data_IF_244579866402
#
_entry.id   IF_244579866402
#
_cell.length_a   1.000
_cell.length_b   1.000
_cell.length_c   1.000
_cell.angle_alpha   90.00
_cell.angle_beta   90.00
_cell.angle_gamma   90.00
#
_symmetry.space_group_name_H-M   'P 1'
#
loop_
_entity.id
_entity.type
_entity.pdbx_description
1 polymer ?
#
# COMPACT_ATOMS: atom_id res chain seq x y z
N UNK A 1 -12.31 26.25 35.82
CA UNK A 1 -11.37 26.92 34.36
C UNK A 1 -11.28 26.11 33.09
N UNK A 2 -11.42 26.96 31.87
CA UNK A 2 -11.46 26.36 30.75
C UNK A 2 -10.11 26.42 30.01
N UNK A 3 -9.15 25.55 30.21
CA UNK A 3 -7.90 25.80 29.05
C UNK A 3 -8.17 26.11 27.63
N UNK A 4 -7.57 27.09 27.15
CA UNK A 4 -7.58 27.27 25.83
C UNK A 4 -7.26 26.42 24.72
N UNK A 5 -5.91 25.73 25.31
CA UNK A 5 -5.64 24.22 24.83
C UNK A 5 -5.43 23.29 25.66
N UNK A 6 -5.89 22.61 25.50
CA UNK A 6 -6.35 21.18 25.67
C UNK A 6 -5.59 19.69 24.74
N UNK A 7 -5.51 19.99 23.70
CA UNK A 7 -4.76 18.79 22.83
C UNK A 7 -3.21 19.31 22.97
N UNK A 8 -2.50 18.67 23.89
CA UNK A 8 -0.87 19.29 23.53
C UNK A 8 -0.11 17.92 23.16
N UNK A 9 0.99 17.63 22.59
CA UNK A 9 1.37 16.73 22.36
C UNK A 9 2.02 16.02 23.12
N UNK A 10 2.32 16.05 24.53
CA UNK A 10 2.29 15.37 25.84
C UNK A 10 1.41 14.25 26.44
N UNK A 11 0.15 15.49 25.60
CA UNK A 11 -0.90 14.54 26.21
C UNK A 11 -1.74 13.07 25.12
N UNK A 12 -0.88 13.84 23.76
CA UNK A 12 -1.04 12.79 22.85
C UNK A 12 -0.01 11.17 22.58
N UNK A 13 1.07 11.83 23.55
CA UNK A 13 2.16 10.67 23.80
C UNK A 13 1.61 9.68 24.67
N UNK A 14 1.08 10.58 26.01
CA UNK A 14 0.13 9.48 26.73
C UNK A 14 -0.67 8.87 26.01
N UNK A 15 -1.59 9.08 25.25
CA UNK A 15 -2.83 8.27 24.75
C UNK A 15 -2.12 7.61 23.73
N UNK A 16 -0.88 7.33 23.21
CA UNK A 16 -0.21 6.74 22.62
C UNK A 16 0.11 5.41 23.20
N UNK A 17 0.99 5.65 24.32
CA UNK A 17 1.00 4.27 25.01
C UNK A 17 -0.26 3.63 25.45
N UNK A 18 -0.99 4.58 26.02
CA UNK A 18 -2.20 3.54 26.16
C UNK A 18 -3.24 3.02 24.86
N UNK A 19 -2.91 3.68 23.69
CA UNK A 19 -3.44 2.88 22.61
C UNK A 19 -2.21 1.37 21.83
N UNK A 20 -0.90 1.60 22.15
CA UNK A 20 0.14 0.69 22.79
C UNK A 20 -0.34 -0.52 23.00
N UNK A 21 -0.60 -0.05 24.24
CA UNK A 21 -1.02 -1.05 25.42
C UNK A 21 -2.20 -1.92 25.10
N UNK A 22 -3.07 -0.95 24.66
CA UNK A 22 -4.23 -1.76 24.53
C UNK A 22 -4.26 -3.23 23.32
N UNK A 23 -3.54 -2.23 22.20
CA UNK A 23 -2.69 -3.13 20.62
C UNK A 23 -2.09 -4.71 21.39
N UNK A 24 -1.10 -4.67 22.53
CA UNK A 24 -0.41 -5.62 23.31
C UNK A 24 -1.29 -6.60 23.49
N UNK A 25 -2.57 -5.86 24.67
CA UNK A 25 -3.37 -6.56 25.49
C UNK A 25 -4.32 -7.38 24.18
N UNK A 26 -4.70 -6.80 22.47
CA UNK A 26 -5.66 -7.41 21.36
C UNK A 26 -5.12 -7.80 20.56
N UNK A 27 -3.77 -8.83 20.79
CA UNK A 27 -3.29 -9.14 20.06
C UNK A 27 -3.69 -9.19 18.58
N UNK A 28 -4.54 -10.24 18.68
CA UNK A 28 -5.70 -10.26 17.72
C UNK A 28 -6.27 -8.64 16.75
N UNK A 29 -6.23 -7.92 17.18
CA UNK A 29 -6.52 -6.91 16.78
C UNK A 29 -5.18 -6.19 15.86
N UNK A 30 -4.26 -6.22 16.57
CA UNK A 30 -3.24 -5.51 15.93
C UNK A 30 -2.45 -6.84 15.03
N UNK A 31 -2.75 -7.55 15.09
CA UNK A 31 -2.47 -8.85 14.07
C UNK A 31 -3.23 -8.27 12.51
N UNK A 32 -4.86 -8.46 13.06
CA UNK A 32 -5.65 -7.72 11.93
C UNK A 32 -5.32 -6.58 11.17
N UNK A 33 -4.87 -5.50 12.34
CA UNK A 33 -4.03 -3.75 11.39
C UNK A 33 -2.92 -4.26 10.78
N UNK A 34 -1.91 -4.86 10.92
CA UNK A 34 -0.80 -5.20 10.34
C UNK A 34 -1.46 -6.04 8.85
N UNK A 35 -1.93 -6.94 9.12
CA UNK A 35 -2.23 -7.76 7.39
C UNK A 35 -3.25 -6.85 6.64
N UNK A 36 -4.02 -5.73 7.65
CA UNK A 36 -5.08 -4.96 6.19
C UNK A 36 -3.57 -3.83 5.93
N UNK A 37 -2.92 -3.36 6.81
CA UNK A 37 -1.95 -2.40 6.47
C UNK A 37 -0.60 -3.19 4.97
N UNK A 38 -0.51 -4.17 5.43
CA UNK A 38 -0.19 -4.98 4.27
C UNK A 38 -0.42 -5.05 2.92
N UNK A 39 -1.65 -5.71 3.25
CA UNK A 39 -2.79 -6.28 2.10
C UNK A 39 -2.93 -4.85 1.20
N UNK A 40 -3.13 -3.83 1.82
CA UNK A 40 -3.32 -2.05 1.12
C UNK A 40 -1.81 -1.69 0.32
N UNK A 41 -0.92 -2.22 0.80
CA UNK A 41 0.24 -1.90 0.73
C UNK A 41 0.87 -2.96 -0.75
N UNK A 42 0.29 -4.46 -0.67
CA UNK A 42 0.78 -4.74 -1.89
C UNK A 42 -0.44 -4.45 -3.13
N UNK A 43 -1.44 -3.90 -3.05
CA UNK A 43 -2.26 -3.25 -4.06
C UNK A 43 -1.30 -2.34 -5.08
N UNK A 44 -0.37 -1.83 -4.32
CA UNK A 44 0.69 -0.68 -5.31
C UNK A 44 1.07 -1.59 -6.50
N UNK A 45 2.04 -2.90 -5.93
CA UNK A 45 2.55 -3.47 -6.93
C UNK A 45 1.82 -4.03 -8.07
N UNK A 46 0.38 -4.40 -7.84
CA UNK A 46 -0.79 -4.90 -9.03
C UNK A 46 -1.05 -3.58 -9.78
N UNK A 47 -0.61 -2.45 -9.82
CA UNK A 47 -0.99 -1.60 -10.94
C UNK A 47 0.08 -1.47 -11.21
N UNK A 48 -0.13 -1.31 -12.56
CA UNK A 48 0.89 -1.53 -13.82
C UNK A 48 1.76 -0.13 -13.89
N UNK A 49 2.89 -0.16 -14.07
CA UNK A 49 3.91 0.84 -14.20
C UNK A 49 4.88 0.42 -15.50
N UNK A 50 4.66 1.64 -16.49
CA UNK A 50 5.38 1.19 -18.28
C UNK A 50 5.96 2.17 -18.09
N UNK A 51 7.09 2.31 -19.52
CA UNK A 51 7.56 3.10 -20.08
C UNK A 51 6.54 4.46 -20.15
N UNK A 52 5.20 4.37 -20.42
CA UNK A 52 4.67 5.28 -21.27
C UNK A 52 4.07 5.93 -19.96
N UNK A 53 3.46 5.11 -18.76
CA UNK A 53 2.97 5.75 -17.50
C UNK A 53 3.91 6.38 -16.53
N UNK A 54 5.21 5.38 -17.03
CA UNK A 54 6.33 6.10 -15.63
C UNK A 54 6.21 7.28 -15.62
N UNK A 55 5.92 8.46 -14.30
CA UNK A 55 5.64 9.59 -14.29
C UNK A 55 4.51 10.41 -14.26
N UNK A 56 4.03 10.07 -14.82
CA UNK A 56 2.11 10.13 -15.31
C UNK A 56 1.44 10.82 -14.38
N UNK A 57 1.67 10.45 -13.14
CA UNK A 57 1.18 10.33 -11.77
C UNK A 57 -0.18 9.79 -12.10
N UNK A 58 -0.35 9.14 -13.40
CA UNK A 58 -1.18 7.65 -12.53
C UNK A 58 -1.51 6.78 -11.56
N UNK A 59 -0.43 6.90 -11.06
CA UNK A 59 -0.23 6.21 -9.57
C UNK A 59 -0.46 6.93 -8.41
N UNK A 60 -0.46 8.26 -8.56
CA UNK A 60 -0.50 9.23 -8.10
C UNK A 60 -1.82 8.86 -6.56
N UNK A 61 -3.09 8.76 -7.26
CA UNK A 61 -4.19 8.53 -5.66
C UNK A 61 -4.31 7.40 -5.30
N UNK A 62 -3.22 6.39 -5.77
CA UNK A 62 -3.16 5.12 -4.69
C UNK A 62 -1.78 5.50 -3.63
N UNK A 63 -0.97 6.14 -4.36
CA UNK A 63 0.29 6.48 -2.94
C UNK A 63 -0.58 7.66 -2.33
N UNK A 64 -1.48 8.48 -2.45
CA UNK A 64 -1.96 9.48 -1.80
C UNK A 64 -2.72 8.92 -0.60
N UNK A 65 -4.01 8.01 -1.11
CA UNK A 65 -4.28 7.14 -0.70
C UNK A 65 -4.02 6.05 0.72
N UNK A 66 -2.67 5.73 0.39
CA UNK A 66 -1.63 4.97 1.12
C UNK A 66 -1.26 5.93 2.15
N UNK A 67 -0.85 6.94 2.01
CA UNK A 67 -0.06 7.21 3.04
C UNK A 67 -1.14 8.35 4.08
N UNK A 68 -2.56 8.67 3.26
CA UNK A 68 -3.70 8.93 4.22
C UNK A 68 -4.19 8.28 5.22
N UNK A 69 -4.38 6.46 4.84
CA UNK A 69 -4.34 5.41 5.72
C UNK A 69 -3.44 5.50 7.01
N UNK A 70 -2.32 5.57 6.89
CA UNK A 70 -1.31 5.59 7.51
C UNK A 70 -1.17 7.02 8.51
N UNK A 71 -1.36 8.12 8.15
CA UNK A 71 -2.23 9.57 8.36
C UNK A 71 -3.60 9.21 9.76
N UNK A 72 -4.46 8.69 9.09
CA UNK A 72 -5.33 7.93 9.65
C UNK A 72 -5.51 6.98 11.11
N UNK A 73 -4.38 5.95 10.93
CA UNK A 73 -3.94 5.17 11.61
C UNK A 73 -2.96 6.10 13.24
N UNK A 74 -2.30 7.26 12.51
CA UNK A 74 -1.61 7.85 13.72
C UNK A 74 -2.14 8.57 14.37
N UNK A 75 -3.04 9.17 13.79
CA UNK A 75 -4.30 10.33 14.24
C UNK A 75 -5.35 9.49 15.30
N UNK A 76 -5.75 8.23 15.09
CA UNK A 76 -6.33 6.54 15.70
C UNK A 76 -5.35 7.11 16.84
N UNK A 77 -4.25 6.62 17.04
CA UNK A 77 -3.18 5.76 18.09
C UNK A 77 -3.07 7.13 19.19
N UNK A 78 -3.25 8.88 18.59
CA UNK A 78 -2.70 9.72 19.44
C UNK A 78 -4.22 10.37 19.58
N UNK A 79 -5.48 9.65 19.67
CA UNK A 79 -6.63 10.13 20.02
C UNK A 79 -7.57 11.05 19.51
N UNK A 80 -7.34 11.19 18.45
CA UNK A 80 -7.61 12.36 17.24
C UNK A 80 -8.77 11.88 16.46
N UNK A 81 -9.75 10.79 17.49
CA UNK A 81 -10.88 9.84 16.57
C UNK A 81 -11.41 10.37 15.61
N UNK A 82 -12.13 11.85 15.68
CA UNK A 82 -12.86 12.54 14.45
C UNK A 82 -11.42 12.10 12.95
N UNK A 83 -10.91 13.27 13.63
CA UNK A 83 -9.59 12.98 12.49
C UNK A 83 -9.08 12.53 11.57
N UNK A 84 -8.86 11.51 12.33
CA UNK A 84 -8.79 9.75 11.81
C UNK A 84 -9.86 9.21 10.93
N UNK A 85 -10.78 9.44 11.08
CA UNK A 85 -12.38 9.04 10.62
C UNK A 85 -12.04 10.15 9.22
N UNK A 86 -11.84 11.64 9.50
CA UNK A 86 -12.03 12.25 8.11
C UNK A 86 -10.92 11.77 7.03
N UNK A 87 -9.71 11.54 7.43
CA UNK A 87 -8.53 11.21 7.10
C UNK A 87 -8.68 9.68 6.25
N UNK A 88 -9.35 8.60 7.11
CA UNK A 88 -9.70 7.32 6.32
C UNK A 88 -10.85 7.63 5.00
N UNK A 89 -11.60 8.57 5.36
CA UNK A 89 -12.41 9.26 4.13
C UNK A 89 -11.65 9.66 3.02
N UNK A 90 -10.40 10.14 3.23
CA UNK A 90 -9.40 10.50 2.38
C UNK A 90 -9.16 9.85 1.77
N UNK A 91 -8.79 8.85 2.42
CA UNK A 91 -8.36 7.46 1.74
C UNK A 91 -8.95 6.85 0.81
N UNK A 92 -10.15 6.05 1.09
CA UNK A 92 -11.38 5.95 0.62
C UNK A 92 -11.52 6.69 -0.73
N UNK A 93 -11.62 7.99 -0.67
CA UNK A 93 -11.73 8.58 -1.58
C UNK A 93 -11.03 8.49 -2.92
N UNK A 94 -9.61 8.90 -2.27
CA UNK A 94 -8.26 8.75 -3.40
C UNK A 94 -7.73 7.90 -3.55
N UNK A 95 -8.21 5.68 -3.48
CA UNK A 95 -8.05 4.87 -3.78
C UNK A 95 -9.82 4.58 -4.57
N UNK A 96 -10.41 4.93 -4.49
CA UNK A 96 -11.27 5.20 -5.17
C UNK A 96 -11.15 5.98 -6.95
N UNK A 97 -10.30 6.81 -6.89
CA UNK A 97 -10.00 7.54 -7.94
C UNK A 97 -8.69 6.80 -8.80
N UNK A 98 -8.27 6.31 -7.53
CA UNK A 98 -7.14 5.12 -8.70
C UNK A 98 -7.65 4.30 -9.28
N UNK A 99 -8.68 3.30 -9.70
CA UNK A 99 -9.53 2.58 -9.62
C UNK A 99 -9.98 3.29 -11.23
N UNK A 100 -10.75 4.57 -10.69
CA UNK A 100 -11.56 5.35 -11.58
C UNK A 100 -10.98 5.69 -12.90
N UNK A 101 -9.45 6.18 -12.47
CA UNK A 101 -8.54 6.95 -13.96
C UNK A 101 -8.16 5.66 -14.14
N UNK A 102 -7.86 4.45 -13.56
CA UNK A 102 -6.90 3.30 -14.21
C UNK A 102 -7.99 2.44 -15.15
N UNK A 103 -9.47 2.93 -15.37
CA UNK A 103 -10.08 1.97 -15.65
C UNK A 103 -9.82 1.22 -17.24
N UNK A 104 -9.66 2.72 -17.88
CA UNK A 104 -9.39 1.94 -19.42
C UNK A 104 -7.90 2.17 -19.82
N UNK A 105 -6.81 2.17 -18.45
CA UNK A 105 -5.03 2.10 -19.06
C UNK A 105 -4.97 3.81 -19.38
N UNK A 106 -6.06 4.41 -19.46
CA UNK A 106 -5.19 5.82 -20.21
C UNK A 106 -5.59 6.36 -19.38
N UNK A 107 -5.19 6.15 -18.06
CA UNK A 107 -4.99 7.12 -16.94
C UNK A 107 -3.77 8.07 -16.54
N UNK A 108 -2.58 7.80 -17.54
CA UNK A 108 -1.71 8.28 -17.36
C UNK A 108 -1.86 9.98 -18.70
N UNK A 109 -3.08 9.99 -19.42
CA UNK A 109 -3.76 11.02 -20.01
C UNK A 109 -4.38 11.63 -19.33
N UNK A 110 -5.38 11.34 -18.45
CA UNK A 110 -6.96 11.80 -18.08
C UNK A 110 -6.59 12.43 -16.79
N UNK A 111 -5.64 12.09 -16.52
CA UNK A 111 -4.95 12.13 -14.95
C UNK A 111 -4.49 14.02 -14.73
N UNK A 112 -4.16 14.83 -15.64
CA UNK A 112 -3.14 15.44 -15.94
C UNK A 112 -3.89 16.93 -15.26
N UNK A 113 -5.18 17.02 -15.74
CA UNK A 113 -5.89 18.04 -15.34
C UNK A 113 -6.29 17.98 -14.12
N UNK A 114 -6.47 16.67 -13.33
CA UNK A 114 -6.62 17.35 -12.01
C UNK A 114 -5.76 17.12 -11.05
N UNK A 115 -4.56 16.49 -11.47
CA UNK A 115 -3.34 16.41 -10.94
C UNK A 115 -2.82 18.20 -10.67
N UNK A 116 -3.04 18.86 -11.76
CA UNK A 116 -2.83 20.34 -12.03
C UNK A 116 -3.89 21.10 -11.41
N UNK A 117 -4.86 20.80 -10.64
CA UNK A 117 -5.79 21.51 -9.85
C UNK A 117 -7.01 21.92 -10.95
N UNK A 118 -6.78 22.16 -12.27
CA UNK A 118 -7.49 22.23 -13.18
C UNK A 118 -8.77 21.92 -12.96
N UNK A 119 -9.58 20.59 -12.54
CA UNK A 119 -10.74 19.85 -12.54
C UNK A 119 -11.05 19.51 -11.30
N UNK A 120 -12.16 19.18 -11.01
CA UNK A 120 -12.64 18.79 -9.71
C UNK A 120 -12.55 17.44 -9.45
N UNK A 121 -12.44 17.12 -8.45
CA UNK A 121 -12.91 15.48 -8.09
C UNK A 121 -14.09 15.18 -8.47
N UNK A 122 -14.29 13.65 -9.33
CA UNK A 122 -15.81 13.53 -9.69
C UNK A 122 -16.25 12.59 -8.70
N UNK A 123 -17.67 12.79 -8.36
CA UNK A 123 -18.14 12.77 -7.43
C UNK A 123 -18.41 10.90 -7.56
N UNK A 124 -19.23 10.53 -6.21
CA UNK A 124 -19.37 9.44 -6.62
C UNK A 124 -20.27 8.39 -7.09
N UNK A 125 -21.65 9.24 -7.95
CA UNK A 125 -22.39 8.93 -8.98
C UNK A 125 -21.51 8.90 -10.19
N UNK A 126 -20.32 10.18 -10.05
CA UNK A 126 -20.28 9.77 -11.69
C UNK A 126 -18.93 8.57 -11.58
N UNK A 127 -18.19 8.43 -10.49
CA UNK A 127 -17.31 7.30 -10.19
C UNK A 127 -17.83 5.92 -10.61
N UNK A 128 -18.99 5.23 -9.85
CA UNK A 128 -19.63 4.19 -10.15
C UNK A 128 -20.15 4.25 -11.24
N UNK A 129 -20.91 5.08 -12.06
CA UNK A 129 -21.29 4.89 -13.69
C UNK A 129 -20.50 4.32 -14.19
N UNK A 130 -19.09 4.91 -14.37
CA UNK A 130 -18.19 4.23 -14.84
C UNK A 130 -17.53 2.79 -14.73
N UNK A 131 -17.59 2.57 -13.48
CA UNK A 131 -17.46 0.99 -12.98
C UNK A 131 -18.42 0.44 -13.82
N UNK A 132 -19.47 0.61 -13.37
CA UNK A 132 -20.60 -0.57 -13.77
C UNK A 132 -20.36 -0.80 -15.08
N UNK A 133 -20.25 -0.17 -16.50
CA UNK A 133 -19.79 -0.33 -17.30
C UNK A 133 -18.68 -0.97 -17.89
N UNK A 134 -18.02 -1.15 -16.80
CA UNK A 134 -16.78 -2.11 -17.44
C UNK A 134 -17.18 -3.55 -17.17
N UNK A 135 -16.78 -4.76 -17.77
CA UNK A 135 -17.19 -6.19 -17.76
C UNK A 135 -16.84 -6.48 -16.21
N UNK A 136 -15.55 -6.61 -15.94
CA UNK A 136 -15.31 -6.65 -14.71
C UNK A 136 -15.83 -6.45 -13.44
N UNK A 137 -15.93 -5.42 -13.43
CA UNK A 137 -17.06 -4.86 -12.12
C UNK A 137 -18.80 -5.12 -12.10
N UNK A 138 -18.97 -5.21 -13.35
CA UNK A 138 -20.60 -5.74 -13.88
C UNK A 138 -20.80 -7.05 -13.36
N UNK A 139 -19.65 -8.32 -13.76
CA UNK A 139 -19.73 -9.76 -13.01
C UNK A 139 -19.36 -9.40 -11.24
N UNK A 140 -18.59 -8.88 -11.21
CA UNK A 140 -18.33 -8.83 -9.19
C UNK A 140 -19.28 -7.80 -8.79
N UNK A 141 -19.99 -7.15 -8.95
CA UNK A 141 -21.33 -6.80 -8.84
C UNK A 141 -22.75 -7.38 -8.83
N UNK A 142 -22.51 -8.63 -9.49
CA UNK A 142 -23.71 -9.54 -9.82
C UNK A 142 -23.25 -10.61 -8.84
N UNK A 143 -22.55 -10.43 -7.85
CA UNK A 143 -22.05 -11.88 -6.91
C UNK A 143 -21.81 -11.31 -5.83
N UNK A 144 -21.38 -10.20 -5.66
CA UNK A 144 -20.84 -8.93 -4.58
C UNK A 144 -21.63 -8.21 -4.92
N UNK A 145 -22.38 -7.20 -3.63
CA UNK A 145 -22.80 -6.03 -3.70
C UNK A 145 -22.10 -4.73 -3.48
N UNK A 146 -20.93 -4.72 -3.72
CA UNK A 146 -19.82 -3.28 -3.61
C UNK A 146 -20.58 -2.64 -3.75
N UNK A 147 -21.32 -1.78 -4.74
CA UNK A 147 -22.17 -0.71 -4.92
C UNK A 147 -22.75 -0.47 -3.72
N UNK A 148 -23.36 -1.40 -3.10
CA UNK A 148 -24.05 -0.91 -1.36
C UNK A 148 -23.22 -0.54 -0.34
N UNK A 149 -22.41 -1.98 -0.58
CA UNK A 149 -20.80 -1.43 0.84
C UNK A 149 -20.16 -0.35 0.30
N UNK A 150 -20.18 0.39 -0.76
CA UNK A 150 -19.52 2.08 -0.99
C UNK A 150 -20.65 2.84 -0.48
N UNK A 151 -21.82 2.84 -0.79
CA UNK A 151 -23.22 3.65 -0.36
C UNK A 151 -23.02 3.74 1.14
N UNK A 152 -22.78 2.28 1.74
CA UNK A 152 -22.72 2.62 3.06
C UNK A 152 -21.14 2.86 3.98
N UNK A 153 -20.35 2.93 3.45
CA UNK A 153 -19.54 3.69 3.51
C UNK A 153 -19.45 5.48 3.76
N UNK A 154 -20.42 5.91 3.22
CA UNK A 154 -20.77 7.24 2.91
C UNK A 154 -21.35 7.85 4.22
N UNK A 155 -21.51 7.24 5.19
CA UNK A 155 -21.14 8.19 6.68
C UNK A 155 -20.20 8.27 7.13
N UNK A 156 -18.71 8.34 6.81
CA UNK A 156 -17.69 9.06 6.83
C UNK A 156 -17.88 10.12 6.84
N UNK A 157 -18.39 11.08 5.40
CA UNK A 157 -18.55 12.17 5.25
C UNK A 157 -19.29 12.98 6.24
N UNK A 158 -20.08 12.36 7.49
CA UNK A 158 -20.16 12.68 8.48
C UNK A 158 -19.70 13.61 9.71
N UNK A 159 -18.34 12.71 9.25
CA UNK A 159 -17.33 13.46 10.68
C UNK A 159 -16.63 14.41 9.79
N UNK A 160 -16.47 14.54 8.68
CA UNK A 160 -16.11 15.69 7.65
C UNK A 160 -16.69 16.91 8.25
N UNK A 161 -17.98 16.44 8.08
CA UNK A 161 -19.14 17.96 8.42
C UNK A 161 -19.05 18.08 9.93
N UNK A 162 -19.27 17.54 10.56
CA UNK A 162 -19.29 17.23 12.56
C UNK A 162 -20.54 16.97 12.48
N UNK A 163 -21.76 15.88 11.49
CA UNK A 163 -23.05 16.18 11.75
C UNK A 163 -23.90 15.75 13.05
N UNK A 164 -23.49 16.95 14.28
CA UNK A 164 -24.28 16.59 15.69
C UNK A 164 -22.94 15.88 16.18
N UNK A 165 -23.47 15.63 17.71
CA UNK A 165 -22.42 15.08 18.29
C UNK A 165 -21.59 13.56 18.04
N UNK A 166 -22.19 12.22 17.65
CA UNK A 166 -21.93 11.37 17.08
C UNK A 166 -20.91 11.67 16.36
N UNK A 167 -20.65 12.29 15.70
CA UNK A 167 -19.14 12.63 14.54
C UNK A 167 -18.59 13.92 14.90
N UNK A 168 -18.59 14.35 15.60
CA UNK A 168 -17.66 15.34 16.23
C UNK A 168 -17.14 14.95 17.63
N UNK A 169 -15.90 15.43 17.88
CA UNK A 169 -14.51 15.21 19.16
C UNK A 169 -14.99 14.66 20.16
N UNK A 170 -16.28 14.86 19.91
CA UNK A 170 -17.07 14.09 21.46
C UNK A 170 -17.65 12.92 21.12
N UNK A 171 -17.04 11.82 20.01
CA UNK A 171 -17.42 10.57 19.34
C UNK A 171 -16.96 9.68 20.36
N UNK A 172 -16.83 8.93 21.18
CA UNK A 172 -16.24 7.86 22.23
C UNK A 172 -17.15 8.20 24.02
N UNK A 173 -17.30 9.87 24.47
CA UNK A 173 -17.85 9.83 25.28
C UNK A 173 -18.54 11.02 25.57
N UNK A 174 -19.59 11.26 26.11
CA UNK A 174 -19.44 12.77 26.65
C UNK A 174 -18.68 13.36 27.84
N UNK A 175 -17.96 14.16 27.60
CA UNK A 175 -16.47 14.81 28.77
C UNK A 175 -15.53 14.21 28.59
N UNK A 176 -14.69 14.30 27.60
CA UNK A 176 -13.46 14.77 27.78
C UNK A 176 -13.04 15.89 27.26
N UNK A 177 -12.52 17.12 27.92
CA UNK A 177 -12.05 18.47 27.53
C UNK A 177 -10.75 18.20 27.00
N UNK A 178 -10.07 17.51 27.02
CA UNK A 178 -8.34 16.82 26.02
C UNK A 178 -9.05 15.61 25.39
N UNK A 179 -7.82 15.27 24.81
CA UNK A 179 -7.53 13.95 24.31
C UNK A 179 -7.11 12.49 25.16
N UNK A 180 -8.19 11.51 25.07
CA UNK A 180 -7.77 10.69 25.40
C UNK A 180 -7.89 9.28 24.65
N UNK A 181 -6.96 7.89 25.33
CA UNK A 181 -7.79 7.01 24.49
C UNK A 181 -9.07 6.32 25.34
N UNK A 182 -10.09 6.19 23.91
CA UNK A 182 -11.45 5.91 24.02
C UNK A 182 -11.80 4.32 23.20
N UNK A 183 -11.21 2.93 23.94
CA UNK A 183 -11.91 1.85 23.18
C UNK A 183 -12.78 2.11 22.35
N UNK A 184 -14.17 2.01 22.71
CA UNK A 184 -14.99 2.71 21.53
C UNK A 184 -14.83 3.29 20.47
N UNK A 185 -14.50 4.32 20.30
CA UNK A 185 -13.79 5.09 19.33
C UNK A 185 -12.84 4.58 18.80
N UNK A 186 -11.90 3.92 18.83
CA UNK A 186 -10.71 3.17 18.32
C UNK A 186 -11.33 2.18 17.98
N UNK A 187 -12.18 1.16 18.67
CA UNK A 187 -12.95 -0.04 17.63
C UNK A 187 -13.92 0.53 16.44
N UNK A 188 -14.89 1.66 16.73
CA UNK A 188 -15.47 1.90 15.30
C UNK A 188 -14.40 2.56 14.74
N UNK A 189 -13.31 2.75 14.75
CA UNK A 189 -12.35 3.49 13.85
C UNK A 189 -12.10 2.29 12.59
N UNK A 190 -11.40 1.39 13.56
CA UNK A 190 -10.98 -0.07 13.42
C UNK A 190 -11.91 -1.05 12.33
N UNK A 191 -13.21 -1.02 12.79
CA UNK A 191 -14.11 -1.39 11.93
C UNK A 191 -14.05 -0.84 10.67
N UNK A 192 -14.30 0.43 10.35
CA UNK A 192 -14.58 1.32 9.69
C UNK A 192 -12.93 1.06 8.73
N UNK A 193 -11.74 1.02 9.00
CA UNK A 193 -10.60 0.45 8.55
C UNK A 193 -10.66 -0.82 7.39
N UNK A 194 -11.01 -1.85 8.15
CA UNK A 194 -11.29 -2.59 7.84
C UNK A 194 -12.55 -3.07 6.44
N UNK A 195 -13.64 -2.41 6.21
CA UNK A 195 -14.15 -2.62 5.65
C UNK A 195 -13.71 -1.17 4.37
N UNK A 196 -13.12 0.08 4.76
CA UNK A 196 -12.31 0.37 3.37
C UNK A 196 -10.94 0.16 2.65
N UNK A 197 -10.57 -1.05 3.71
CA UNK A 197 -9.02 -1.83 3.22
C UNK A 197 -9.95 -2.86 1.84
N UNK A 198 -10.73 -3.73 2.63
CA UNK A 198 -11.55 -4.52 2.03
C UNK A 198 -12.15 -3.87 0.67
N UNK A 199 -12.53 -2.82 0.82
CA UNK A 199 -13.52 -2.12 -0.43
C UNK A 199 -12.36 -2.06 -1.27
N UNK A 200 -11.47 -1.33 -0.92
CA UNK A 200 -9.81 -1.03 -2.01
C UNK A 200 -9.32 -1.92 -2.43
N UNK A 201 -8.66 -2.57 -1.70
CA UNK A 201 -8.45 -4.18 -2.39
C UNK A 201 -9.27 -4.99 -3.52
N UNK A 202 -10.34 -5.25 -3.22
CA UNK A 202 -11.44 -5.98 -3.88
C UNK A 202 -11.56 -5.07 -5.12
N UNK A 203 -11.79 -3.63 -5.03
CA UNK A 203 -11.77 -2.88 -6.51
C UNK A 203 -10.56 -2.89 -7.85
N UNK A 204 -9.08 -2.49 -6.54
CA UNK A 204 -7.93 -2.86 -7.70
C UNK A 204 -8.13 -4.08 -7.71
N UNK A 205 -8.35 -5.38 -7.62
CA UNK A 205 -8.22 -6.76 -7.92
C UNK A 205 -9.16 -7.17 -9.34
N UNK A 206 -10.26 -6.25 -8.80
CA UNK A 206 -10.77 -6.19 -10.33
C UNK A 206 -10.71 -5.73 -11.14
N UNK A 207 -10.23 -4.36 -11.13
CA UNK A 207 -9.26 -3.88 -12.35
C UNK A 207 -8.44 -5.07 -12.65
N UNK A 208 -7.47 -5.20 -11.97
CA UNK A 208 -6.54 -5.63 -12.37
C UNK A 208 -6.23 -7.29 -11.92
N UNK A 209 -6.81 -8.27 -12.12
CA UNK A 209 -7.52 -9.38 -11.96
C UNK A 209 -5.94 -10.07 -12.14
N UNK A 210 -5.02 -9.99 -12.43
CA UNK A 210 -3.47 -10.48 -12.56
C UNK A 210 -3.41 -10.60 -10.82
N UNK A 211 -3.78 -9.82 -9.95
CA UNK A 211 -3.15 -9.70 -8.79
C UNK A 211 -3.63 -10.72 -8.32
N UNK A 212 -4.39 -11.65 -8.80
CA UNK A 212 -5.16 -13.02 -8.01
C UNK A 212 -4.73 -14.10 -8.43
N UNK A 213 -3.13 -14.19 -9.14
CA UNK A 213 -2.98 -15.50 -9.69
C UNK A 213 -1.36 -15.21 -9.04
N UNK A 214 -1.00 -16.63 -8.42
CA UNK A 214 -0.46 -17.06 -7.68
C UNK A 214 0.69 -17.93 -8.76
N UNK A 215 1.72 -16.98 -9.11
CA UNK A 215 3.13 -17.58 -9.94
C UNK A 215 4.24 -16.79 -9.17
N UNK A 216 5.81 -18.07 -8.89
CA UNK A 216 6.58 -17.74 -8.71
C UNK A 216 7.03 -16.85 -9.94
N UNK A 217 6.92 -15.23 -9.95
CA UNK A 217 7.72 -14.70 -10.93
C UNK A 217 9.34 -14.45 -10.73
N UNK A 218 10.22 -14.79 -9.84
CA UNK A 218 11.33 -14.78 -9.13
C UNK A 218 12.44 -16.18 -10.12
N UNK A 219 11.33 -17.12 -10.21
CA UNK A 219 11.78 -18.19 -11.27
C UNK A 219 12.26 -17.47 -12.64
N UNK A 220 11.18 -16.68 -13.62
CA UNK A 220 11.50 -16.15 -14.47
C UNK A 220 12.09 -14.71 -14.76
N UNK A 221 12.02 -14.10 -13.30
CA UNK A 221 12.83 -12.51 -13.46
C UNK A 221 14.18 -12.48 -12.69
N UNK A 222 14.32 -13.35 -11.93
CA UNK A 222 14.62 -13.08 -10.21
C UNK A 222 14.50 -12.08 -9.41
N UNK A 223 15.56 -10.95 -9.48
CA UNK A 223 15.11 -10.02 -8.51
C UNK A 223 14.20 -8.66 -9.80
N UNK A 224 14.29 -8.68 -11.07
CA UNK A 224 14.21 -7.77 -11.70
C UNK A 224 12.12 -7.62 -12.15
N UNK A 225 11.70 -8.14 -11.22
CA UNK A 225 10.59 -8.36 -11.68
C UNK A 225 10.03 -7.15 -11.97
N UNK A 226 9.19 -7.32 -13.41
CA UNK A 226 8.61 -5.65 -13.84
C UNK A 226 7.44 -5.71 -12.91
N UNK A 227 7.11 -4.46 -13.42
CA UNK A 227 5.93 -3.81 -12.28
C UNK A 227 4.64 -4.19 -13.44
N UNK A 228 4.35 -5.51 -13.83
CA UNK A 228 3.26 -5.72 -14.69
C UNK A 228 1.47 -5.92 -13.94
N UNK A 229 2.04 -5.93 -12.79
CA UNK A 229 0.50 -6.28 -11.57
C UNK A 229 0.60 -7.61 -10.74
N UNK A 230 2.09 -8.19 -11.14
CA UNK A 230 1.93 -9.20 -10.23
C UNK A 230 2.50 -9.23 -8.81
N UNK A 231 1.89 -10.12 -8.16
CA UNK A 231 2.08 -10.42 -6.91
C UNK A 231 2.95 -11.55 -6.51
N UNK A 232 3.67 -11.90 -4.86
CA UNK A 232 4.30 -12.49 -4.33
C UNK A 232 3.43 -13.31 -3.91
N UNK A 233 3.18 -15.15 -3.79
CA UNK A 233 2.22 -15.64 -3.42
C UNK A 233 1.67 -15.39 -1.93
N UNK A 234 2.50 -14.68 -0.80
CA UNK A 234 1.87 -14.54 0.12
C UNK A 234 0.92 -13.27 -0.04
N UNK A 235 1.73 -12.13 -0.42
CA UNK A 235 0.90 -11.30 -0.87
C UNK A 235 -0.90 -11.25 -1.53
N UNK A 236 -0.72 -12.86 -2.51
CA UNK A 236 -1.82 -13.32 -3.01
C UNK A 236 -2.98 -13.75 -1.64
N UNK A 237 -2.39 -14.41 -1.01
CA UNK A 237 -2.71 -15.49 0.29
C UNK A 237 -3.56 -14.42 1.33
N UNK A 238 -2.90 -12.97 1.27
CA UNK A 238 -3.08 -12.13 2.51
C UNK A 238 -4.72 -11.85 1.67
N UNK A 239 -4.33 -11.12 0.84
CA UNK A 239 -5.27 -10.06 0.03
C UNK A 239 -6.86 -11.30 0.28
N UNK A 240 -6.12 -12.85 -0.50
CA UNK A 240 -7.44 -13.40 -0.36
C UNK A 240 -8.25 -13.51 1.10
N UNK A 241 -7.58 -13.68 1.90
CA UNK A 241 -7.80 -13.25 3.48
C UNK A 241 -8.26 -12.28 3.94
N UNK A 242 -7.92 -11.14 3.25
CA UNK A 242 -8.73 -9.65 3.67
C UNK A 242 -10.16 -9.47 2.92
N UNK A 243 -9.96 -9.95 1.78
CA UNK A 243 -11.36 -9.88 0.66
C UNK A 243 -12.75 -11.02 1.00
N UNK A 244 -11.82 -12.20 1.07
CA UNK A 244 -12.87 -13.40 1.72
C UNK A 244 -12.88 -14.02 0.57
N UNK A 245 -12.44 -15.25 0.70
CA UNK A 245 -12.49 -16.83 -0.47
C UNK A 245 -13.76 -16.26 -1.28
N UNK A 246 -14.96 -15.90 -0.70
CA UNK A 246 -15.94 -16.21 -1.75
C UNK A 246 -15.90 -14.71 -3.06
N UNK A 247 -15.35 -13.80 -2.61
CA UNK A 247 -14.83 -12.69 -3.41
C UNK A 247 -13.40 -12.99 -4.27
N UNK A 248 -12.56 -13.38 -3.59
CA UNK A 248 -11.30 -14.03 -4.33
C UNK A 248 -11.67 -14.83 -6.01
N UNK A 249 -12.62 -16.20 -5.29
CA UNK A 249 -13.12 -16.63 -6.63
C UNK A 249 -13.45 -16.24 -7.68
N UNK A 250 -14.25 -14.81 -7.20
CA UNK A 250 -14.78 -14.34 -8.54
C UNK A 250 -13.76 -13.74 -9.08
N UNK A 251 -13.07 -13.23 -8.24
CA UNK A 251 -11.69 -12.12 -9.23
C UNK A 251 -10.98 -13.78 -10.09
N UNK A 252 -10.75 -14.16 -9.13
CA UNK A 252 -10.03 -15.56 -10.35
C UNK A 252 -10.66 -16.10 -11.45
N UNK A 253 -12.42 -16.47 -11.26
CA UNK A 253 -12.81 -16.14 -12.78
C UNK A 253 -13.09 -15.03 -13.99
N UNK A 254 -12.78 -13.82 -12.87
CA UNK A 254 -12.50 -12.12 -14.15
C UNK A 254 -11.34 -13.33 -14.98
N UNK A 255 -10.34 -13.17 -13.86
CA UNK A 255 -9.13 -13.49 -14.35
C UNK A 255 -8.76 -14.42 -15.32
N UNK A 256 -9.63 -15.77 -15.21
CA UNK A 256 -9.42 -16.70 -15.82
C UNK A 256 -9.98 -16.48 -17.59
N UNK A 257 -11.35 -15.82 -17.63
CA UNK A 257 -11.63 -15.30 -18.38
C UNK A 257 -10.78 -13.82 -19.59
N UNK A 258 -10.17 -13.32 -18.87
CA UNK A 258 -9.44 -11.91 -19.52
C UNK A 258 -8.85 -12.53 -20.38
N UNK A 259 -8.75 -12.06 -21.35
CA UNK A 259 -7.52 -12.42 -22.91
C UNK A 259 -6.36 -11.74 -22.33
N UNK A 260 -6.41 -10.51 -22.02
CA UNK A 260 -4.95 -9.52 -21.41
C UNK A 260 -4.15 -10.72 -20.56
N UNK A 261 -4.54 -10.84 -19.30
CA UNK A 261 -4.12 -11.65 -18.14
C UNK A 261 -3.82 -12.72 -19.01
N UNK A 262 -4.86 -13.91 -19.87
CA UNK A 262 -3.85 -15.04 -19.91
C UNK A 262 -3.18 -15.04 -21.22
N UNK A 263 -2.93 -13.65 -22.11
CA UNK A 263 -1.69 -13.76 -23.07
C UNK A 263 -0.48 -13.33 -22.04
N UNK A 264 -0.68 -12.29 -21.16
CA UNK A 264 0.29 -12.36 -20.41
C UNK A 264 0.90 -13.36 -19.64
N UNK A 265 0.21 -14.30 -19.24
CA UNK A 265 0.39 -15.50 -18.22
C UNK A 265 1.33 -16.51 -19.03
N UNK A 266 0.65 -16.45 -20.25
CA UNK A 266 0.92 -17.56 -21.54
C UNK A 266 2.62 -16.89 -21.92
N UNK A 267 2.72 -15.59 -22.10
CA UNK A 267 3.94 -14.98 -22.71
C UNK A 267 4.96 -15.00 -21.30
N UNK A 268 4.64 -14.80 -19.80
CA UNK A 268 5.69 -15.19 -18.83
C UNK A 268 5.97 -16.46 -18.48
N UNK A 269 4.97 -17.39 -18.86
CA UNK A 269 5.48 -19.19 -18.99
C UNK A 269 6.29 -19.49 -19.80
N UNK A 270 6.07 -18.57 -20.80
CA UNK A 270 6.97 -19.19 -21.83
C UNK A 270 8.58 -18.73 -21.88
N UNK A 271 8.82 -17.64 -21.10
CA UNK A 271 10.30 -17.62 -20.65
C UNK A 271 11.18 -18.50 -19.87
N UNK A 272 11.93 -18.52 -20.44
CA UNK A 272 12.52 -19.43 -19.96
C UNK A 272 13.45 -19.23 -18.28
N UNK A 273 13.36 -20.32 -17.50
CA UNK A 273 13.70 -19.71 -15.91
C UNK A 273 15.13 -18.99 -15.69
N UNK A 274 15.62 -18.42 -15.08
CA UNK A 274 16.70 -17.40 -14.56
C UNK A 274 17.73 -18.71 -13.79
N UNK A 275 18.63 -18.61 -14.14
CA UNK A 275 20.12 -19.79 -13.92
C UNK A 275 20.30 -18.38 -12.58
N UNK A 276 20.71 -19.55 -11.19
CA UNK A 276 21.45 -18.84 -10.06
C UNK A 276 21.94 -17.96 -9.95
N UNK A 277 23.40 -18.05 -11.48
CA UNK A 277 24.29 -17.11 -11.72
C UNK A 277 24.04 -16.23 -12.68
N UNK A 278 22.63 -16.04 -13.34
CA UNK A 278 22.00 -14.69 -13.71
C UNK A 278 21.18 -14.07 -12.77
N UNK A 279 20.42 -14.57 -11.69
CA UNK A 279 20.14 -13.84 -10.36
C UNK A 279 21.37 -13.30 -9.57
N UNK A 280 22.66 -14.09 -9.03
CA UNK A 280 23.52 -13.49 -8.90
C UNK A 280 24.40 -11.94 -9.23
N UNK A 281 24.24 -12.28 -10.99
CA UNK A 281 24.50 -10.56 -11.83
C UNK A 281 23.89 -9.86 -11.59
N UNK A 282 22.25 -9.85 -11.65
CA UNK A 282 21.11 -9.17 -11.26
C UNK A 282 21.75 -8.78 -10.12
N UNK A 283 21.78 -8.95 -9.06
CA UNK A 283 22.43 -8.81 -8.02
C UNK A 283 23.13 -7.66 -7.54
N UNK A 284 24.18 -7.89 -8.45
CA UNK A 284 25.59 -7.63 -8.14
C UNK A 284 25.28 -6.28 -9.02
N UNK A 285 24.94 -6.15 -9.82
CA UNK A 285 24.92 -5.04 -11.03
C UNK A 285 23.48 -3.86 -10.14
N UNK A 286 22.43 -4.58 -9.82
CA UNK A 286 21.72 -3.84 -8.69
C UNK A 286 22.76 -2.72 -7.77
N UNK A 287 23.53 -3.63 -7.37
CA UNK A 287 24.74 -2.94 -5.74
C UNK A 287 25.33 -2.03 -6.56
N UNK A 288 26.26 -2.54 -8.18
CA UNK A 288 26.80 -1.47 -8.37
C UNK A 288 26.31 0.21 -8.54
N UNK A 289 24.70 -0.46 -9.55
CA UNK A 289 24.06 0.96 -9.01
C UNK A 289 24.16 1.86 -8.18
N UNK A 290 23.82 1.59 -6.73
CA UNK A 290 23.69 1.65 -5.98
C UNK A 290 24.88 2.59 -5.60
N UNK A 291 25.68 1.73 -5.40
CA UNK A 291 26.97 2.35 -4.92
C UNK A 291 27.53 3.59 -5.88
N UNK A 292 27.30 3.40 -6.99
CA UNK A 292 27.66 4.42 -8.22
C UNK A 292 27.04 5.99 -7.73
N UNK A 293 25.72 5.84 -7.47
CA UNK A 293 24.52 6.58 -6.57
C UNK A 293 25.06 7.33 -5.34
N UNK A 294 25.62 6.35 -4.30
CA UNK A 294 25.33 6.73 -2.59
C UNK A 294 26.79 6.62 -2.18
N UNK A 295 28.13 5.70 -2.91
CA UNK A 295 29.54 5.51 -2.69
C UNK A 295 29.32 3.95 -1.68
N UNK A 296 30.36 3.42 -1.83
CA UNK A 296 30.45 1.91 -1.29
C UNK A 296 30.37 2.05 0.20
N UNK A 297 31.01 3.13 0.84
CA UNK A 297 30.41 2.90 2.52
C UNK A 297 28.94 3.06 3.01
N UNK A 298 28.33 3.76 2.20
CA UNK A 298 27.39 4.36 2.88
C UNK A 298 26.34 3.00 2.27
N UNK A 299 26.37 2.39 1.12
CA UNK A 299 25.67 1.24 0.74
C UNK A 299 26.05 0.37 1.57
N UNK A 300 27.20 -0.33 1.87
CA UNK A 300 27.56 -1.21 2.72
C UNK A 300 27.05 -1.16 4.46
N UNK A 301 26.97 0.14 4.86
CA UNK A 301 26.11 0.67 5.96
C UNK A 301 25.00 -0.05 5.84
N UNK A 302 23.90 0.57 4.59
CA UNK A 302 22.51 0.68 4.61
C UNK A 302 22.21 -1.18 4.46
N UNK A 303 23.49 -1.94 3.96
CA UNK A 303 22.61 -3.30 4.03
C UNK A 303 23.04 -4.17 5.27
N UNK A 304 24.22 -3.41 6.05
CA UNK A 304 24.35 -4.09 7.43
C UNK A 304 23.17 -3.97 8.20
N UNK A 305 22.62 -2.42 8.14
CA UNK A 305 21.54 -2.32 8.69
C UNK A 305 20.15 -3.07 8.66
N UNK A 306 19.88 -3.36 7.15
CA UNK A 306 19.04 -4.27 6.42
C UNK A 306 18.93 -5.74 7.11
N UNK A 307 20.21 -5.68 7.17
CA UNK A 307 20.46 -7.29 8.18
C UNK A 307 19.81 -7.28 8.99
N UNK A 308 20.72 -6.60 10.14
CA UNK A 308 20.43 -6.48 10.87
C UNK A 308 18.89 -6.24 12.00
N UNK A 309 18.23 -5.12 10.91
CA UNK A 309 16.80 -5.34 11.21
C UNK A 309 15.50 -6.44 10.99
N UNK A 310 16.24 -6.84 10.13
CA UNK A 310 15.34 -8.57 9.29
C UNK A 310 15.37 -9.09 10.82
N UNK A 311 16.42 -9.27 11.63
CA UNK A 311 16.32 -10.44 12.69
C UNK A 311 16.78 -11.94 12.34
N UNK A 312 16.91 -11.89 10.97
CA UNK A 312 17.64 -13.38 10.40
C UNK A 312 19.19 -13.06 10.26
N UNK A 313 19.46 -13.75 11.26
CA UNK A 313 20.87 -14.53 11.25
C UNK A 313 20.83 -14.97 9.65
N UNK A 314 21.55 -14.60 9.17
CA UNK A 314 21.88 -15.49 7.77
C UNK A 314 23.03 -17.16 8.25
N UNK A 315 22.42 -17.96 7.58
CA UNK A 315 22.76 -19.05 7.82
C UNK A 315 24.50 -18.88 7.20
N UNK A 316 25.50 -19.91 7.94
CA UNK A 316 26.66 -19.79 7.20
C UNK A 316 27.40 -19.78 5.94
N UNK A 317 26.69 -20.33 4.98
CA UNK A 317 26.50 -20.74 3.84
C UNK A 317 26.29 -18.83 2.86
N UNK A 318 24.72 -18.52 3.81
CA UNK A 318 24.42 -17.13 3.22
C UNK A 318 25.50 -15.69 3.48
N UNK A 319 26.18 -16.28 4.55
CA UNK A 319 27.37 -15.26 5.32
C UNK A 319 28.21 -15.00 4.24
N UNK A 320 28.97 -16.40 3.84
CA UNK A 320 30.08 -16.67 3.06
C UNK A 320 29.68 -16.18 1.77
N UNK A 321 28.85 -16.70 1.04
CA UNK A 321 28.25 -16.04 -0.47
C UNK A 321 28.17 -14.05 0.03
N UNK A 322 27.65 -13.83 0.47
CA UNK A 322 27.43 -12.19 1.25
C UNK A 322 28.95 -11.58 1.46
N UNK A 323 29.76 -12.30 2.39
CA UNK A 323 31.30 -11.62 2.42
C UNK A 323 31.89 -11.81 0.90
N UNK A 324 31.80 -12.78 0.34
CA UNK A 324 32.79 -12.99 -1.04
C UNK A 324 32.04 -11.99 -2.14
N UNK A 325 30.38 -11.48 -2.04
CA UNK A 325 29.91 -10.21 -2.82
C UNK A 325 30.48 -8.90 -2.45
N UNK A 326 30.60 -8.74 -1.27
CA UNK A 326 31.21 -7.10 -0.47
C UNK A 326 32.47 -7.19 -0.94
N UNK A 327 33.40 -7.87 -0.97
CA UNK A 327 35.18 -8.00 -1.49
C UNK A 327 35.18 -8.04 -2.36
N UNK A 328 34.08 -8.65 -3.35
CA UNK A 328 33.85 -8.13 -5.23
C UNK A 328 33.56 -6.77 -5.09
N UNK A 329 32.41 -6.56 -4.74
CA UNK A 329 31.97 -5.08 -4.86
C UNK A 329 33.16 -4.18 -4.08
N UNK A 330 33.71 -4.12 -3.32
CA UNK A 330 34.66 -3.79 -2.62
C UNK A 330 35.80 -2.98 -3.82
N UNK A 331 36.68 -4.48 -3.79
CA UNK A 331 37.51 -4.12 -5.29
C UNK A 331 36.92 -3.52 -6.70
N UNK A 332 35.62 -3.69 -6.79
CA UNK A 332 35.48 -2.93 -8.00
C UNK A 332 35.18 -1.47 -7.96
N UNK A 333 34.52 -1.18 -6.58
CA UNK A 333 34.38 0.30 -6.34
C UNK A 333 35.72 1.24 -6.06
N UNK A 334 36.41 0.51 -5.69
CA UNK A 334 38.13 1.06 -5.45
C UNK A 334 38.82 0.99 -6.65
N UNK A 335 38.52 -0.19 -7.77
CA UNK A 335 39.15 0.42 -9.11
C UNK A 335 38.08 1.77 -9.83
N UNK A 336 37.04 1.58 -9.71
CA UNK A 336 35.88 3.15 -10.47
C UNK A 336 36.24 4.29 -9.53
N UNK A 337 36.83 4.36 -8.20
CA UNK A 337 36.51 5.22 -7.83
C UNK A 337 35.30 5.40 -7.08
N UNK A 338 34.53 4.70 -6.84
CA UNK A 338 33.10 4.81 -6.38
C UNK A 338 32.65 4.98 -4.64
N UNK A 339 34.45 4.93 -3.97
CA UNK A 339 34.41 4.92 -2.31
C UNK A 339 33.86 5.80 -1.68
N UNK A 340 33.21 6.71 -2.33
CA UNK A 340 32.63 8.00 -1.69
C UNK A 340 31.60 8.51 -2.64
N UNK A 341 30.40 8.85 -2.24
CA UNK A 341 29.15 9.65 -3.00
C UNK A 341 29.72 10.32 -3.56
N UNK A 342 28.74 10.32 -4.95
CA UNK A 342 29.05 11.09 -6.07
C UNK A 342 28.71 12.98 -5.61
N UNK A 343 28.00 13.50 -5.02
CA UNK A 343 27.36 14.39 -4.40
C UNK A 343 28.13 14.19 -2.64
N UNK A 344 28.92 14.87 -2.54
CA UNK A 344 29.18 15.68 -1.23
C UNK A 344 28.38 16.38 -0.71
N UNK A 345 26.84 16.82 -0.34
CA UNK A 345 26.37 16.90 0.51
C UNK A 345 24.85 17.36 0.18
N UNK A 346 24.06 16.45 0.67
CA UNK A 346 22.34 17.39 0.71
C UNK A 346 22.39 16.59 2.57
N UNK A 347 22.74 16.92 2.98
CA UNK A 347 22.32 17.35 4.94
C UNK A 347 21.50 18.90 4.46
N UNK A 348 19.85 18.01 4.65
CA UNK A 348 19.06 19.45 4.26
C UNK A 348 17.81 18.62 5.49
#
# INVERSE_FOLDING_TARGET
MMLPFTYTCDVSLTVYEQSKQYLEEQSDIAKQLSELAWAYKSIGKVIPTTTENLWSGHFFPWHDSWEEIQVSYNLCMLGFYKQAMTSLRGSFELGLLSVYWNLNDDGHEIIQSWLRSDENTPRFGDIWRKLEQHPNFLTYQQHHNIKQRLLDLGYLHDYVHAKGHKFSNAFGISKSNKQTFEKTAFDTWFSAYKEVVDILCSLHLVKYPIGVIRFDYSAKFGINIPFFGGLDEFEVDRLEQVIGQAAFQIIQSIAASDSTVQNLLNWITSLPDISEAEAQTQLIEGDKSLIKAMGFNNWANMMHQSISIAGNKLSEHETAIYEQRLEHLRQWSEENGYDKPLIEGSST
#
